data_IF_297317208689
#
_entry.id   IF_297317208689
#
_cell.length_a   1.000
_cell.length_b   1.000
_cell.length_c   1.000
_cell.angle_alpha   90.00
_cell.angle_beta   90.00
_cell.angle_gamma   90.00
#
_symmetry.space_group_name_H-M   'P 1'
#
loop_
_entity.id
_entity.type
_entity.pdbx_description
1 polymer ?
#
# COMPACT_ATOMS: atom_id res chain seq x y z
N UNK A 1 2.33 -14.22 -10.35
CA UNK A 1 2.45 -15.14 -9.18
C UNK A 1 1.01 -14.83 -8.79
N UNK A 2 0.30 -16.35 -7.85
CA UNK A 2 -0.69 -16.10 -7.57
C UNK A 2 -0.74 -16.12 -6.02
N UNK A 3 -1.53 -15.24 -5.07
CA UNK A 3 -1.11 -14.57 -3.90
C UNK A 3 -1.87 -16.31 -3.26
N UNK A 4 -1.37 -16.55 -1.55
CA UNK A 4 -1.83 -17.47 -0.87
C UNK A 4 -2.73 -16.85 0.05
N UNK A 5 -3.29 -17.69 0.90
CA UNK A 5 -4.20 -16.64 2.30
C UNK A 5 -2.81 -16.46 2.96
N UNK A 6 -3.63 -15.45 3.54
CA UNK A 6 -2.58 -14.91 5.06
C UNK A 6 -2.82 -15.44 6.14
N UNK A 7 -1.78 -15.02 7.04
CA UNK A 7 -1.92 -15.61 8.93
C UNK A 7 -2.96 -15.08 9.18
N UNK A 8 -3.44 -15.71 10.15
CA UNK A 8 -4.94 -14.75 10.76
C UNK A 8 -4.59 -13.73 11.43
N UNK A 9 -3.89 -13.09 11.88
CA UNK A 9 -3.40 -11.66 12.52
C UNK A 9 -3.16 -11.07 11.53
N UNK A 10 -2.80 -11.78 9.74
CA UNK A 10 -2.80 -10.42 8.33
C UNK A 10 -3.63 -10.22 7.88
N UNK A 11 -4.96 -11.14 8.41
CA UNK A 11 -7.00 -10.99 7.82
C UNK A 11 -7.02 -9.72 8.28
N UNK A 12 -8.19 -9.55 7.78
CA UNK A 12 -9.09 -8.27 7.65
C UNK A 12 -8.58 -7.07 7.02
N UNK A 13 -9.36 -5.58 7.21
CA UNK A 13 -8.86 -4.65 7.10
C UNK A 13 -7.60 -3.82 7.29
N UNK A 14 -6.51 -3.60 6.47
CA UNK A 14 -5.64 -3.09 6.88
C UNK A 14 -5.10 -2.20 6.15
N UNK A 15 -3.90 -0.73 6.50
CA UNK A 15 -3.81 -0.32 5.72
C UNK A 15 -2.37 -0.20 5.51
N UNK A 16 -1.22 -1.19 6.27
CA UNK A 16 -0.11 -1.47 5.98
C UNK A 16 0.09 -2.66 5.51
N UNK A 17 1.18 -3.15 4.75
CA UNK A 17 1.68 -4.95 4.58
C UNK A 17 3.33 -4.47 4.99
N UNK A 18 3.93 -5.32 5.73
CA UNK A 18 5.09 -5.60 6.01
C UNK A 18 5.69 -6.59 4.65
N UNK A 19 6.62 -6.13 4.09
CA UNK A 19 7.29 -7.19 3.16
C UNK A 19 9.08 -7.16 3.45
N UNK A 20 9.79 -8.56 3.34
CA UNK A 20 11.08 -8.47 3.77
C UNK A 20 11.60 -8.43 2.55
N UNK A 21 12.84 -8.85 2.13
CA UNK A 21 13.89 -8.37 1.01
C UNK A 21 13.24 -9.45 -0.01
N UNK A 22 12.89 -9.22 -0.91
CA UNK A 22 12.58 -9.78 -2.26
C UNK A 22 11.28 -10.38 -2.08
N UNK A 23 10.61 -10.10 -1.06
CA UNK A 23 9.04 -10.50 -0.97
C UNK A 23 8.11 -9.45 -1.73
N UNK A 24 7.16 -10.70 -1.59
CA UNK A 24 5.29 -9.73 -2.75
C UNK A 24 4.41 -10.05 -2.23
N UNK A 25 3.38 -9.29 -1.63
CA UNK A 25 1.84 -9.44 -1.50
C UNK A 25 0.94 -9.03 -2.57
N UNK A 26 -0.35 -9.79 -2.80
CA UNK A 26 -1.27 -9.36 -3.32
C UNK A 26 -2.96 -8.67 -2.54
N UNK A 27 -3.04 -7.64 -2.83
CA UNK A 27 -3.86 -6.92 -1.83
C UNK A 27 -5.11 -6.44 -2.53
N UNK A 28 -5.93 -6.32 -2.21
CA UNK A 28 -7.41 -5.90 -2.52
C UNK A 28 -7.80 -4.58 -1.75
N UNK A 29 -8.11 -3.85 -2.37
CA UNK A 29 -7.89 -2.23 -2.04
C UNK A 29 -9.31 -1.81 -2.22
N UNK A 30 -9.98 -0.84 -1.46
CA UNK A 30 -11.51 -0.70 -1.83
C UNK A 30 -11.60 1.15 -1.45
N UNK A 31 -11.89 1.85 -3.04
CA UNK A 31 -11.54 3.46 -2.83
C UNK A 31 -12.81 3.77 -2.40
N UNK A 32 -13.18 4.65 -1.74
CA UNK A 32 -14.99 4.64 -1.37
C UNK A 32 -14.96 6.12 -1.44
N UNK A 33 -13.96 7.38 -1.36
CA UNK A 33 -13.52 8.67 -1.59
C UNK A 33 -12.66 8.99 -2.93
N UNK A 34 -13.27 9.73 -3.39
CA UNK A 34 -12.16 10.71 -4.59
C UNK A 34 -11.30 11.18 -3.90
N UNK A 35 -9.86 11.04 -4.53
CA UNK A 35 -8.53 12.13 -4.59
C UNK A 35 -7.94 12.54 -5.98
N UNK A 36 -8.46 13.92 -6.19
CA UNK A 36 -8.38 14.75 -7.53
C UNK A 36 -6.99 14.45 -7.47
N UNK A 37 -6.20 15.13 -8.49
CA UNK A 37 -4.79 15.40 -8.84
C UNK A 37 -4.56 16.82 -8.10
N UNK A 38 -5.28 17.40 -7.66
CA UNK A 38 -4.51 18.70 -6.52
C UNK A 38 -4.45 17.68 -5.48
N UNK A 39 -4.80 16.83 -4.85
CA UNK A 39 -4.96 15.86 -3.61
C UNK A 39 -5.29 14.56 -4.25
N UNK A 40 -3.84 13.91 -4.46
CA UNK A 40 -4.00 12.64 -4.59
C UNK A 40 -3.64 11.68 -3.40
N UNK A 41 -4.23 10.36 -3.56
CA UNK A 41 -3.32 9.52 -2.41
C UNK A 41 -1.88 9.04 -2.28
N UNK A 42 -1.52 8.67 -1.54
CA UNK A 42 -0.22 8.68 -1.43
C UNK A 42 0.28 7.59 -0.71
N UNK A 43 1.09 6.68 -1.33
CA UNK A 43 1.35 5.30 -0.89
C UNK A 43 2.97 5.21 -0.98
N UNK A 44 3.75 4.76 0.01
CA UNK A 44 5.17 4.37 0.08
C UNK A 44 5.34 3.96 1.04
N UNK A 45 6.80 3.51 1.11
CA UNK A 45 7.33 2.45 2.23
C UNK A 45 7.44 3.69 3.57
N UNK A 46 6.85 2.70 4.84
CA UNK A 46 6.84 3.38 6.32
C UNK A 46 7.85 3.66 6.48
N UNK A 47 9.10 3.41 6.38
CA UNK A 47 10.33 3.31 6.70
C UNK A 47 10.74 5.12 6.36
N UNK A 48 10.68 5.79 7.63
CA UNK A 48 10.75 7.37 6.88
C UNK A 48 11.83 7.75 5.58
N UNK A 49 13.26 7.18 5.93
CA UNK A 49 14.31 7.28 5.40
C UNK A 49 14.41 6.73 3.86
N UNK A 50 13.38 5.73 3.47
CA UNK A 50 13.17 5.51 2.56
C UNK A 50 12.13 6.19 1.85
N UNK A 51 11.18 6.61 2.35
CA UNK A 51 10.12 7.69 1.90
C UNK A 51 10.85 8.78 1.68
N UNK A 52 11.69 10.05 2.29
CA UNK A 52 12.40 11.13 2.14
C UNK A 52 13.56 10.91 1.26
N UNK A 53 13.78 9.66 0.57
CA UNK A 53 14.76 8.81 -0.17
C UNK A 53 13.86 9.11 -1.55
N UNK A 54 12.92 8.84 -1.67
CA UNK A 54 11.48 9.33 -2.63
C UNK A 54 10.90 7.84 -2.92
N UNK A 55 11.17 6.55 -2.14
CA UNK A 55 10.14 5.70 -2.25
C UNK A 55 8.55 5.88 -1.97
N UNK A 56 8.35 6.57 -2.70
CA UNK A 56 6.88 7.40 -2.69
C UNK A 56 6.38 7.51 -3.93
N UNK A 57 4.95 7.01 -4.09
CA UNK A 57 4.12 7.62 -5.60
C UNK A 57 2.73 7.79 -4.71
N UNK A 58 2.20 8.12 -6.03
CA UNK A 58 0.56 8.86 -5.65
C UNK A 58 -0.08 8.30 -7.19
N UNK A 59 -1.91 8.17 -6.84
CA UNK A 59 -2.29 8.30 -7.27
C UNK A 59 -4.11 8.79 -7.16
N UNK A 60 -4.86 9.04 -8.26
CA UNK A 60 -6.04 9.51 -8.39
C UNK A 60 -6.96 8.31 -8.03
N UNK A 61 -8.67 9.20 -7.50
CA UNK A 61 -9.16 8.30 -7.83
C UNK A 61 -10.59 9.04 -8.22
N UNK A 62 -11.35 9.24 -9.01
CA UNK A 62 -12.54 9.74 -9.36
C UNK A 62 -13.68 8.82 -9.49
#
# INVERSE_FOLDING_TARGET
MEGAAVLPDQQGWKDMVVLDDDDWSEIIVRFDHPAPEQYPYMYHCHILEHEDRGMMGQFTVS
#
